data_IF_159494907637
#
_entry.id   IF_159494907637
#
_cell.length_a   1.000
_cell.length_b   1.000
_cell.length_c   1.000
_cell.angle_alpha   90.00
_cell.angle_beta   90.00
_cell.angle_gamma   90.00
#
_symmetry.space_group_name_H-M   'P 1'
#
loop_
_entity.id
_entity.type
_entity.pdbx_description
1 polymer ?
#
# COMPACT_ATOMS: atom_id res chain seq x y z
N UNK A 1 6.19 -9.31 3.23
CA UNK A 1 5.85 -9.74 2.15
C UNK A 1 4.37 -8.78 2.13
N UNK A 2 3.50 -9.06 2.82
CA UNK A 2 2.01 -7.97 2.80
C UNK A 2 1.93 -7.02 2.48
N UNK A 3 2.77 -6.32 2.39
CA UNK A 3 2.78 -4.17 1.90
C UNK A 3 2.44 -4.42 0.28
N UNK A 4 3.31 -5.39 -0.26
CA UNK A 4 2.74 -4.80 -1.68
C UNK A 4 1.76 -5.45 -2.60
N UNK A 5 0.79 -6.68 -1.74
CA UNK A 5 -0.23 -6.94 -2.65
C UNK A 5 -1.24 -6.19 -2.53
N UNK A 6 -1.23 -4.94 -1.52
CA UNK A 6 -2.13 -4.16 -1.25
C UNK A 6 -2.05 -2.69 -2.38
N UNK A 7 -0.94 -2.58 -2.64
CA UNK A 7 -0.66 -1.72 -4.17
C UNK A 7 -1.03 -2.01 -5.26
N UNK A 8 -1.19 -3.25 -5.66
CA UNK A 8 -1.70 -3.83 -6.56
C UNK A 8 -3.07 -4.25 -6.69
N UNK A 9 -3.29 -4.59 -5.18
CA UNK A 9 -4.80 -4.89 -5.16
C UNK A 9 -5.95 -3.40 -5.40
N UNK A 10 -4.52 -1.91 -5.00
CA UNK A 10 -5.50 -0.40 -5.20
C UNK A 10 -5.60 -0.23 -6.61
N UNK A 11 -4.44 -0.69 -7.49
CA UNK A 11 -4.76 -0.24 -9.25
C UNK A 11 -5.76 -1.53 -9.72
N UNK A 12 -6.19 -2.84 -8.94
CA UNK A 12 -7.51 -3.37 -9.60
C UNK A 12 -8.60 -2.97 -8.78
N UNK A 13 -8.20 -1.70 -7.97
CA UNK A 13 -9.49 -1.87 -7.13
C UNK A 13 -10.24 -0.89 -7.21
N UNK A 14 -9.87 0.71 -8.43
CA UNK A 14 -10.79 1.53 -9.63
C UNK A 14 -11.67 0.28 -10.01
N UNK A 15 -11.38 -0.85 -10.15
CA UNK A 15 -12.32 -2.16 -10.33
C UNK A 15 -13.31 -2.55 -9.19
N UNK A 16 -12.84 -1.88 -7.49
CA UNK A 16 -13.28 -3.02 -6.47
C UNK A 16 -14.25 -2.09 -5.90
N UNK A 17 -15.47 -1.64 -6.70
CA UNK A 17 -16.83 -1.82 -6.04
C UNK A 17 -17.45 -2.99 -6.53
N UNK A 18 -16.28 -3.84 -7.05
CA UNK A 18 -16.63 -5.76 -7.02
C UNK A 18 -16.53 -5.68 -6.15
N UNK A 19 -15.37 -5.63 -4.99
CA UNK A 19 -15.03 -6.59 -4.03
C UNK A 19 -15.42 -6.62 -2.89
N UNK A 20 -16.72 -5.69 -2.84
CA UNK A 20 -17.24 -5.07 -1.38
C UNK A 20 -18.57 -6.39 -1.90
N UNK A 21 -18.57 -6.32 -3.19
CA UNK A 21 -19.86 -7.33 -3.79
C UNK A 21 -19.69 -9.09 -3.63
N UNK A 22 -18.04 -9.13 -4.29
CA UNK A 22 -17.20 -10.20 -3.89
C UNK A 22 -17.12 -11.09 -3.02
N UNK A 23 -16.80 -10.14 -1.92
CA UNK A 23 -16.45 -10.15 -0.25
C UNK A 23 -17.46 -10.73 0.27
N UNK A 24 -19.16 -10.67 -0.34
CA UNK A 24 -19.71 -11.21 0.31
C UNK A 24 -20.05 -12.65 0.33
N UNK A 25 -19.15 -13.39 -0.71
CA UNK A 25 -19.44 -14.87 -1.09
C UNK A 25 -18.40 -15.61 -0.39
N UNK A 26 -17.47 -14.62 0.07
CA UNK A 26 -16.41 -15.72 1.08
C UNK A 26 -17.15 -16.43 1.94
N UNK A 27 -16.98 -18.39 1.56
CA UNK A 27 -17.54 -19.30 2.47
C UNK A 27 -16.25 -19.26 3.60
N UNK A 28 -16.54 -19.23 4.58
CA UNK A 28 -15.16 -20.19 5.63
C UNK A 28 -15.98 -21.60 6.03
N UNK A 29 -14.91 -22.06 5.68
CA UNK A 29 -14.83 -23.97 6.69
C UNK A 29 -14.74 -23.74 7.80
N UNK A 30 -16.38 -24.28 8.66
CA UNK A 30 -16.57 -24.62 10.00
C UNK A 30 -16.83 -26.12 10.20
N UNK A 31 -16.27 -26.98 10.42
CA UNK A 31 -16.46 -28.08 10.26
C UNK A 31 -16.88 -28.85 8.97
N UNK A 32 -17.68 -29.51 8.50
CA UNK A 32 -18.15 -30.05 7.62
C UNK A 32 -19.16 -29.48 6.59
N UNK A 33 -19.45 -28.00 6.77
CA UNK A 33 -20.18 -27.24 6.07
C UNK A 33 -19.47 -26.17 5.90
N UNK A 34 -19.77 -25.28 4.76
CA UNK A 34 -19.26 -23.86 4.31
C UNK A 34 -20.45 -23.11 4.92
N UNK A 35 -19.80 -22.01 5.36
CA UNK A 35 -20.81 -20.77 6.12
C UNK A 35 -19.96 -19.16 5.03
N UNK A 36 -21.50 -18.32 5.23
CA UNK A 36 -21.26 -17.13 4.53
C UNK A 36 -20.67 -16.27 5.55
N UNK A 37 -19.34 -15.86 5.30
CA UNK A 37 -18.24 -15.06 5.91
C UNK A 37 -18.86 -13.55 6.70
N UNK A 38 -19.55 -13.39 5.81
CA UNK A 38 -20.49 -11.94 6.11
C UNK A 38 -21.88 -11.82 6.99
N UNK A 39 -22.27 -13.54 6.95
CA UNK A 39 -23.24 -13.65 7.96
C UNK A 39 -24.04 -15.39 8.17
N UNK A 40 -22.87 -15.76 9.35
CA UNK A 40 -22.59 -16.94 9.30
C UNK A 40 -23.98 -18.05 9.41
N UNK A 41 -24.92 -17.25 9.46
CA UNK A 41 -26.18 -18.09 9.57
C UNK A 41 -27.24 -18.65 8.07
N UNK A 42 -25.92 -18.22 7.02
CA UNK A 42 -26.22 -18.88 5.67
C UNK A 42 -25.35 -20.05 5.46
N UNK A 43 -25.85 -20.53 4.87
CA UNK A 43 -24.93 -22.41 4.41
C UNK A 43 -24.13 -21.69 2.60
N UNK A 44 -23.19 -21.79 2.29
CA UNK A 44 -22.89 -21.59 0.69
C UNK A 44 -23.42 -22.85 0.24
N UNK A 45 -23.23 -22.19 -1.27
CA UNK A 45 -24.14 -23.55 -2.36
C UNK A 45 -25.51 -23.89 -1.84
N UNK A 46 -26.10 -23.13 -1.01
CA UNK A 46 -27.47 -23.88 -0.85
C UNK A 46 -28.41 -22.62 -1.34
N UNK A 47 -29.81 -22.86 -0.79
CA UNK A 47 -30.95 -22.45 -2.00
C UNK A 47 -31.12 -21.10 -2.35
N UNK A 48 -30.59 -20.25 -1.05
CA UNK A 48 -30.51 -18.64 -0.95
C UNK A 48 -29.63 -17.88 -1.61
N UNK A 49 -28.78 -18.90 -1.18
CA UNK A 49 -27.05 -18.10 -1.52
C UNK A 49 -26.72 -18.36 -3.40
N UNK A 50 -27.95 -19.55 -3.76
CA UNK A 50 -28.20 -19.42 -5.69
C UNK A 50 -28.82 -19.00 -5.66
N UNK A 51 -30.08 -18.60 -5.57
CA UNK A 51 -30.98 -17.67 -5.70
C UNK A 51 -29.98 -16.06 -5.79
N UNK A 52 -29.68 -15.49 -4.95
CA UNK A 52 -28.91 -13.91 -4.91
C UNK A 52 -27.37 -13.93 -6.21
N UNK A 53 -26.89 -14.96 -6.58
CA UNK A 53 -26.07 -15.55 -7.52
C UNK A 53 -26.38 -15.17 -8.82
N UNK A 54 -27.76 -15.18 -9.53
CA UNK A 54 -27.45 -14.39 -10.73
C UNK A 54 -28.18 -12.96 -10.82
N UNK A 55 -28.54 -12.53 -10.06
CA UNK A 55 -28.59 -11.34 -9.16
C UNK A 55 -27.59 -10.29 -9.35
N UNK A 56 -26.46 -11.08 -8.70
CA UNK A 56 -25.23 -10.17 -8.47
C UNK A 56 -24.74 -10.08 -9.45
N UNK A 57 -24.50 -11.42 -10.27
CA UNK A 57 -24.10 -11.99 -11.92
C UNK A 57 -24.44 -11.08 -12.94
N UNK A 58 -25.64 -10.59 -12.55
CA UNK A 58 -26.37 -9.76 -13.36
C UNK A 58 -26.12 -8.25 -13.09
N UNK A 59 -25.82 -7.99 -12.13
CA UNK A 59 -25.23 -6.94 -11.38
C UNK A 59 -24.31 -6.37 -12.02
N UNK A 60 -22.99 -7.40 -11.82
CA UNK A 60 -21.26 -7.52 -12.23
C UNK A 60 -21.46 -7.42 -13.36
N UNK A 61 -22.18 -7.98 -14.68
CA UNK A 61 -22.37 -8.13 -16.14
C UNK A 61 -22.37 -6.18 -16.38
N UNK A 62 -23.84 -5.67 -15.43
CA UNK A 62 -24.78 -4.33 -16.16
C UNK A 62 -23.29 -3.74 -15.52
N UNK A 63 -22.58 -3.65 -14.94
CA UNK A 63 -21.67 -2.81 -14.00
C UNK A 63 -20.10 -2.92 -15.05
N UNK A 64 -19.65 -4.22 -15.19
CA UNK A 64 -18.68 -4.10 -16.63
C UNK A 64 -19.28 -3.50 -17.68
N UNK A 65 -20.42 -3.72 -17.98
CA UNK A 65 -21.00 -3.23 -19.06
C UNK A 65 -21.34 -1.48 -19.43
N UNK A 66 -21.78 -1.26 -17.73
CA UNK A 66 -22.22 -0.17 -17.98
C UNK A 66 -21.09 1.05 -17.72
N UNK A 67 -20.26 0.84 -16.80
CA UNK A 67 -18.97 1.47 -16.91
C UNK A 67 -18.34 1.91 -18.58
N UNK A 68 -18.52 1.46 -19.61
CA UNK A 68 -18.18 1.18 -20.74
C UNK A 68 -18.85 2.30 -21.98
N UNK A 69 -20.17 2.75 -21.62
CA UNK A 69 -20.53 3.83 -22.50
C UNK A 69 -22.26 3.98 -21.90
N UNK A 70 -22.91 2.87 -21.39
CA UNK A 70 -24.13 2.41 -21.61
C UNK A 70 -24.93 3.25 -20.61
N UNK A 71 -24.57 2.76 -19.17
CA UNK A 71 -25.11 3.67 -17.93
C UNK A 71 -24.99 5.07 -17.78
N UNK A 72 -23.89 5.69 -18.33
CA UNK A 72 -23.42 7.17 -18.55
C UNK A 72 -24.77 7.35 -19.59
N UNK A 73 -25.21 6.67 -20.52
CA UNK A 73 -26.26 7.11 -21.31
C UNK A 73 -27.50 7.29 -20.86
N UNK A 74 -27.77 5.92 -19.96
CA UNK A 74 -28.72 5.91 -19.14
C UNK A 74 -29.21 6.30 -18.30
N UNK A 75 -28.16 6.60 -17.57
CA UNK A 75 -28.46 7.36 -16.36
C UNK A 75 -28.20 8.75 -16.42
N UNK A 76 -28.04 9.34 -17.91
CA UNK A 76 -27.69 10.75 -18.38
C UNK A 76 -29.29 11.04 -19.05
N UNK A 77 -29.47 9.70 -19.76
CA UNK A 77 -31.27 9.90 -20.22
C UNK A 77 -32.33 9.50 -19.58
N UNK A 78 -32.36 8.99 -18.07
CA UNK A 78 -32.93 9.13 -17.45
C UNK A 78 -32.90 10.49 -16.48
N UNK A 79 -31.67 10.95 -15.96
CA UNK A 79 -31.69 12.26 -15.38
C UNK A 79 -31.86 13.58 -16.87
N UNK A 80 -31.66 13.04 -17.36
CA UNK A 80 -32.65 14.64 -18.48
C UNK A 80 -33.75 14.09 -18.89
N UNK A 81 -34.75 12.88 -18.54
CA UNK A 81 -35.97 12.48 -18.51
C UNK A 81 -36.50 12.67 -17.76
N UNK A 82 -36.10 12.87 -16.06
CA UNK A 82 -36.05 13.38 -14.78
C UNK A 82 -35.81 14.93 -14.69
N UNK A 83 -34.97 15.45 -15.06
CA UNK A 83 -34.70 17.01 -15.41
C UNK A 83 -35.73 17.68 -16.59
N UNK A 84 -36.37 17.25 -17.52
CA UNK A 84 -37.47 17.59 -18.23
C UNK A 84 -38.72 17.53 -17.96
N UNK A 85 -38.84 16.79 -16.48
CA UNK A 85 -39.97 16.43 -15.65
C UNK A 85 -39.99 18.02 -14.93
N UNK A 86 -38.85 18.71 -14.83
CA UNK A 86 -39.26 19.83 -13.98
C UNK A 86 -38.80 21.08 -14.66
N UNK A 87 -39.69 21.34 -15.43
CA UNK A 87 -39.29 22.93 -15.86
C UNK A 87 -39.36 24.55 -14.73
N UNK A 88 -38.42 24.55 -13.96
CA UNK A 88 -38.11 25.24 -13.15
C UNK A 88 -37.41 25.85 -12.05
N UNK A 89 -36.50 25.04 -11.84
CA UNK A 89 -35.39 25.38 -11.06
C UNK A 89 -33.89 25.32 -11.29
N UNK A 90 -32.54 26.59 -12.04
CA UNK A 90 -31.54 26.57 -11.66
C UNK A 90 -30.96 26.70 -10.37
N UNK A 91 -31.26 25.30 -9.80
CA UNK A 91 -30.32 24.90 -8.79
C UNK A 91 -29.90 24.05 -9.08
N UNK A 92 -28.00 24.53 -9.30
CA UNK A 92 -26.92 23.50 -9.09
C UNK A 92 -26.91 22.09 -8.69
N UNK A 93 -27.07 21.05 -9.65
CA UNK A 93 -27.26 19.86 -8.79
C UNK A 93 -26.23 19.66 -7.78
N UNK A 94 -26.77 19.29 -6.47
CA UNK A 94 -25.71 19.17 -5.75
C UNK A 94 -25.52 17.62 -5.30
N UNK A 95 -25.74 17.16 -5.99
CA UNK A 95 -25.33 15.38 -5.93
C UNK A 95 -24.30 15.60 -7.15
N UNK A 96 -24.53 16.56 -8.38
CA UNK A 96 -22.89 15.78 -9.14
C UNK A 96 -21.45 16.64 -8.81
N UNK A 97 -21.64 17.72 -8.35
CA UNK A 97 -20.38 18.20 -7.50
C UNK A 97 -20.30 18.02 -5.84
N UNK A 98 -20.92 16.91 -5.31
CA UNK A 98 -20.85 16.51 -4.19
C UNK A 98 -19.39 15.27 -3.87
N UNK A 99 -19.91 15.04 -4.68
CA UNK A 99 -19.07 13.24 -5.06
C UNK A 99 -17.32 14.01 -4.87
N UNK A 100 -16.44 14.35 -6.22
CA UNK A 100 -15.49 14.96 -5.89
C UNK A 100 -15.04 16.05 -4.49
N UNK A 101 -16.07 16.86 -4.35
CA UNK A 101 -15.91 17.89 -2.94
C UNK A 101 -15.82 16.65 -1.95
N UNK A 102 -16.52 15.45 -1.31
CA UNK A 102 -16.58 14.67 -0.73
C UNK A 102 -15.20 13.70 -0.55
N UNK A 103 -14.83 13.60 -2.07
CA UNK A 103 -13.18 12.56 -1.98
C UNK A 103 -11.96 13.95 -1.14
N UNK A 104 -12.39 15.24 -1.86
CA UNK A 104 -10.89 16.05 -1.49
C UNK A 104 -11.36 16.25 0.23
N UNK A 105 -12.75 16.29 0.52
CA UNK A 105 -12.61 16.24 2.33
C UNK A 105 -11.99 15.40 3.04
N UNK A 106 -12.87 14.25 2.68
CA UNK A 106 -12.29 12.51 3.52
C UNK A 106 -10.59 12.97 3.23
N UNK A 107 -9.87 13.26 2.36
CA UNK A 107 -8.53 13.11 2.10
C UNK A 107 -7.70 14.09 3.06
N UNK A 108 -8.34 14.93 2.81
CA UNK A 108 -7.66 16.25 3.32
C UNK A 108 -7.88 16.35 5.36
N UNK A 109 -9.11 15.71 5.77
CA UNK A 109 -9.03 15.30 6.83
C UNK A 109 -8.00 14.44 7.30
N UNK A 110 -8.16 13.29 6.70
CA UNK A 110 -7.52 12.21 7.03
C UNK A 110 -5.72 12.35 6.55
N UNK A 111 -5.18 13.15 5.76
CA UNK A 111 -3.92 13.49 5.91
C UNK A 111 -3.45 14.57 7.06
N UNK A 112 -4.61 15.16 7.30
CA UNK A 112 -4.08 16.57 8.53
C UNK A 112 -4.22 16.08 9.92
N UNK A 113 -4.65 14.75 9.79
CA UNK A 113 -4.99 14.36 11.41
C UNK A 113 -3.86 14.71 12.23
N UNK A 114 -4.16 15.06 13.30
CA UNK A 114 -2.85 15.26 14.37
C UNK A 114 -1.43 15.61 13.96
N UNK A 115 -1.55 16.44 13.04
CA UNK A 115 -0.54 17.47 12.14
C UNK A 115 -0.38 18.70 12.99
N UNK A 116 -1.41 19.34 13.55
CA UNK A 116 -0.89 20.53 14.35
C UNK A 116 -0.79 19.72 15.85
N UNK A 117 -1.42 19.06 15.95
CA UNK A 117 -0.67 19.05 17.47
C UNK A 117 0.24 18.39 17.72
N UNK A 118 1.17 17.59 16.65
CA UNK A 118 2.33 17.09 16.80
C UNK A 118 3.58 18.62 16.33
N UNK A 119 2.95 19.67 15.71
CA UNK A 119 3.51 20.65 15.66
C UNK A 119 3.96 21.74 16.66
N UNK A 120 2.85 21.87 17.38
CA UNK A 120 2.64 22.10 18.39
C UNK A 120 3.80 21.69 19.72
N UNK A 121 3.96 20.57 19.53
CA UNK A 121 4.23 19.52 20.82
C UNK A 121 6.13 19.63 20.61
N UNK A 122 6.45 19.84 19.07
CA UNK A 122 7.91 20.02 18.32
C UNK A 122 8.08 21.31 18.46
N UNK A 123 7.41 22.42 18.93
CA UNK A 123 7.67 23.51 19.52
C UNK A 123 7.98 23.68 20.47
N UNK A 124 7.74 22.82 21.39
CA UNK A 124 8.12 22.62 23.04
C UNK A 124 9.87 22.46 23.08
N UNK A 125 10.77 22.94 23.97
CA UNK A 125 12.17 23.00 23.85
C UNK A 125 12.30 22.03 25.17
N UNK A 126 11.40 21.36 25.66
CA UNK A 126 11.56 19.66 26.40
C UNK A 126 11.47 18.49 25.47
N UNK A 127 11.17 18.59 24.10
CA UNK A 127 11.24 17.54 22.86
C UNK A 127 12.14 17.37 21.91
N UNK A 128 13.21 18.25 21.81
CA UNK A 128 13.99 18.56 21.18
C UNK A 128 14.51 17.12 20.28
N UNK A 129 14.74 16.04 21.19
CA UNK A 129 15.16 14.61 21.15
C UNK A 129 14.28 14.58 20.08
N UNK A 130 12.57 14.31 19.95
CA UNK A 130 11.69 13.60 19.28
C UNK A 130 11.65 14.70 17.81
N UNK A 131 12.12 15.88 17.93
CA UNK A 131 12.16 16.56 16.66
C UNK A 131 13.22 16.06 15.61
N UNK A 132 14.60 15.70 16.54
CA UNK A 132 15.69 15.30 15.70
C UNK A 132 15.07 14.24 15.23
N UNK A 133 14.61 12.97 16.12
CA UNK A 133 14.50 12.05 15.50
C UNK A 133 13.47 11.84 14.16
N UNK A 134 12.83 12.91 13.66
CA UNK A 134 11.29 12.77 13.41
C UNK A 134 12.30 13.78 11.83
N UNK A 135 12.98 14.36 11.79
CA UNK A 135 14.08 14.59 11.06
C UNK A 135 15.35 13.73 10.50
N UNK A 136 15.75 13.14 11.41
CA UNK A 136 16.19 12.13 10.74
C UNK A 136 15.93 11.16 9.79
N UNK A 137 14.29 10.77 10.31
CA UNK A 137 13.56 10.02 9.28
C UNK A 137 13.19 10.58 8.08
N UNK A 138 13.06 11.99 8.01
CA UNK A 138 12.82 12.44 7.07
C UNK A 138 13.95 12.52 6.35
N UNK A 139 15.54 12.80 6.75
CA UNK A 139 16.18 12.71 5.56
C UNK A 139 16.42 11.31 5.24
N UNK A 140 16.73 10.22 5.77
CA UNK A 140 16.51 8.98 5.12
C UNK A 140 15.53 8.41 4.38
N UNK A 141 14.36 9.04 4.63
CA UNK A 141 13.12 9.38 3.36
C UNK A 141 13.81 9.81 2.21
N UNK A 142 14.00 11.14 2.04
CA UNK A 142 14.29 11.61 1.05
C UNK A 142 15.89 10.75 0.21
N UNK A 143 16.41 10.29 0.85
CA UNK A 143 17.51 9.47 0.18
C UNK A 143 17.49 8.14 0.18
N UNK A 144 15.77 7.35 0.48
CA UNK A 144 15.22 6.33 -0.02
C UNK A 144 15.14 6.51 -1.29
N UNK A 145 14.23 7.53 -1.24
CA UNK A 145 13.65 7.98 -2.83
C UNK A 145 14.52 8.54 -3.97
N UNK A 146 15.69 8.42 -3.77
CA UNK A 146 16.92 8.76 -4.53
C UNK A 146 16.88 10.50 -4.97
N UNK A 147 16.28 11.22 -4.30
CA UNK A 147 16.60 12.64 -4.52
C UNK A 147 17.92 13.36 -3.54
N UNK A 148 18.61 14.23 -3.98
CA UNK A 148 19.88 14.59 -3.82
C UNK A 148 19.07 15.82 -2.58
N UNK A 149 19.44 15.64 -1.38
CA UNK A 149 19.48 16.61 -0.04
C UNK A 149 20.05 18.15 -0.47
N UNK A 150 19.32 19.06 -0.82
CA UNK A 150 20.23 20.53 -0.47
C UNK A 150 20.07 20.92 0.72
N UNK A 151 21.37 20.71 1.70
CA UNK A 151 21.48 21.26 3.20
C UNK A 151 20.85 22.39 2.84
N UNK A 152 21.08 23.72 2.10
CA UNK A 152 20.56 24.68 2.30
C UNK A 152 18.63 24.95 2.24
N UNK A 153 18.43 24.29 1.30
CA UNK A 153 17.09 24.09 1.14
C UNK A 153 16.36 23.94 2.52
N UNK A 154 17.36 22.92 2.96
CA UNK A 154 16.41 21.80 4.12
C UNK A 154 16.35 22.93 5.52
N UNK A 155 17.61 23.98 5.57
CA UNK A 155 17.80 24.98 6.86
C UNK A 155 16.67 25.90 6.30
N UNK A 156 16.36 25.98 5.25
CA UNK A 156 15.47 27.50 5.35
C UNK A 156 13.70 27.07 5.45
N UNK A 157 13.97 25.60 5.03
CA UNK A 157 12.19 25.10 4.51
C UNK A 157 11.61 23.69 6.08
N UNK A 158 12.78 23.64 6.83
CA UNK A 158 12.64 22.72 7.77
C UNK A 158 11.22 22.08 8.28
N UNK A 159 10.39 23.16 8.36
CA UNK A 159 9.13 22.80 8.97
C UNK A 159 8.00 22.79 8.14
N UNK A 160 8.29 23.26 6.65
CA UNK A 160 6.95 23.14 5.73
C UNK A 160 7.58 21.56 5.08
N UNK A 161 8.66 21.27 4.95
CA UNK A 161 8.96 19.71 4.57
C UNK A 161 8.94 18.57 6.06
N UNK A 162 8.92 19.44 7.02
CA UNK A 162 8.75 18.27 8.24
C UNK A 162 6.95 17.85 8.08
N UNK A 163 6.32 19.27 8.08
CA UNK A 163 4.87 18.98 7.95
C UNK A 163 4.38 18.31 6.51
N UNK A 164 4.69 18.58 5.55
CA UNK A 164 4.67 17.68 4.06
C UNK A 164 5.29 16.52 4.43
N UNK A 165 6.07 16.00 5.05
CA UNK A 165 6.42 14.44 5.62
C UNK A 165 5.38 13.58 6.92
N UNK A 166 5.18 14.36 7.56
CA UNK A 166 3.91 14.16 8.26
C UNK A 166 2.93 13.80 7.92
N UNK A 167 2.48 14.54 6.83
CA UNK A 167 0.80 14.57 6.24
C UNK A 167 0.62 13.24 5.25
N UNK A 168 2.07 13.04 4.30
CA UNK A 168 2.24 12.16 3.89
C UNK A 168 2.49 10.56 4.84
N UNK A 169 3.42 10.75 6.26
CA UNK A 169 3.57 9.60 6.32
C UNK A 169 1.60 8.80 6.56
N UNK A 170 0.88 10.29 7.98
CA UNK A 170 -0.52 9.51 7.83
C UNK A 170 -0.91 9.58 6.66
N UNK A 171 -1.11 9.49 5.31
CA UNK A 171 -1.89 8.53 3.94
C UNK A 171 -0.99 7.79 3.73
N UNK A 172 -0.05 7.18 4.38
CA UNK A 172 0.97 5.92 4.27
C UNK A 172 0.46 5.16 5.30
N UNK A 173 -0.20 5.43 6.30
CA UNK A 173 -0.24 4.29 7.59
C UNK A 173 -1.56 3.34 6.98
N UNK A 174 -1.26 2.13 6.88
CA UNK A 174 -1.62 0.66 6.34
C UNK A 174 -3.20 0.83 6.44
N UNK A 175 -3.82 1.62 7.86
CA UNK A 175 -5.01 1.51 8.21
C UNK A 175 -5.86 2.36 7.09
N UNK A 176 -5.03 3.74 6.64
CA UNK A 176 -5.49 4.64 5.92
C UNK A 176 -5.89 4.24 4.30
N UNK A 177 -4.37 3.59 4.08
CA UNK A 177 -4.31 2.70 2.76
C UNK A 177 -5.16 1.48 2.40
N UNK A 178 -5.75 1.17 3.21
CA UNK A 178 -6.87 0.15 3.30
C UNK A 178 -8.31 0.48 3.14
N UNK A 179 -8.80 1.80 3.67
CA UNK A 179 -9.91 2.62 3.72
C UNK A 179 -10.15 3.78 2.34
N UNK A 180 -8.83 4.45 2.05
CA UNK A 180 -9.01 5.71 1.40
C UNK A 180 -7.63 5.55 0.24
N UNK A 181 -6.67 4.27 0.19
CA UNK A 181 -5.69 3.88 -0.96
C UNK A 181 -6.24 3.58 -2.49
N UNK A 182 -7.65 3.78 -2.35
CA UNK A 182 -8.13 3.62 -3.80
C UNK A 182 -8.34 4.77 -4.59
N UNK A 183 -8.33 5.98 -3.41
CA UNK A 183 -8.05 7.16 -4.48
C UNK A 183 -7.47 7.83 -4.81
N UNK A 184 -6.08 7.89 -3.92
CA UNK A 184 -4.93 8.35 -3.74
C UNK A 184 -3.84 7.55 -4.63
N UNK A 185 -3.40 6.23 -3.67
CA UNK A 185 -2.39 4.81 -3.99
C UNK A 185 -1.85 5.00 -5.32
N UNK A 186 -2.37 5.32 -6.46
CA UNK A 186 -1.94 5.31 -7.99
C UNK A 186 -1.40 6.60 -8.16
N UNK A 187 -1.21 7.59 -7.34
CA UNK A 187 -0.59 8.83 -8.02
C UNK A 187 0.49 9.16 -6.64
N UNK A 188 1.30 10.09 -6.89
CA UNK A 188 2.42 10.27 -6.35
C UNK A 188 2.17 10.92 -5.16
N UNK A 189 3.01 11.50 -4.30
CA UNK A 189 2.04 11.57 -2.27
C UNK A 189 1.93 12.90 -2.36
N UNK A 190 2.56 13.88 -3.65
CA UNK A 190 2.14 15.29 -3.78
C UNK A 190 1.22 15.56 -4.55
N UNK A 191 0.70 15.36 -5.05
CA UNK A 191 -0.09 14.70 -6.39
C UNK A 191 -2.02 14.35 -5.64
N UNK A 192 -1.91 14.22 -4.64
CA UNK A 192 -3.17 13.24 -3.40
C UNK A 192 -4.59 13.91 -4.22
N UNK A 193 -4.72 15.28 -4.69
CA UNK A 193 -5.92 15.39 -4.87
C UNK A 193 -6.34 15.29 -6.43
N UNK A 194 -4.87 14.76 -7.08
CA UNK A 194 -5.73 15.12 -8.34
C UNK A 194 -6.60 13.73 -8.88
N UNK A 195 -6.99 12.30 -8.48
CA UNK A 195 -8.33 11.78 -8.37
C UNK A 195 -9.47 12.47 -8.60
N UNK A 196 -9.58 13.85 -7.60
CA UNK A 196 -10.68 14.40 -7.28
C UNK A 196 -10.79 15.68 -8.77
N UNK A 197 -9.56 15.77 -9.35
CA UNK A 197 -9.82 16.77 -10.55
C UNK A 197 -9.89 15.72 -11.68
N UNK A 198 -9.14 14.24 -12.36
CA UNK A 198 -10.38 13.75 -12.98
C UNK A 198 -11.44 14.02 -12.82
N UNK A 199 -11.77 13.18 -11.96
CA UNK A 199 -13.81 13.32 -11.67
C UNK A 199 -14.05 14.61 -12.20
N UNK A 200 -13.19 15.81 -12.29
CA UNK A 200 -13.92 16.92 -12.38
C UNK A 200 -14.21 17.32 -13.91
N UNK A 201 -13.25 16.84 -14.54
CA UNK A 201 -13.24 16.85 -15.89
C UNK A 201 -14.53 15.83 -16.28
N UNK A 202 -14.51 15.03 -16.41
CA UNK A 202 -15.58 13.69 -16.43
C UNK A 202 -16.90 14.63 -15.88
N UNK A 203 -17.39 15.30 -15.27
CA UNK A 203 -18.59 15.84 -14.56
C UNK A 203 -18.34 17.33 -15.76
N UNK A 204 -17.58 17.88 -15.57
CA UNK A 204 -17.30 19.36 -17.08
C UNK A 204 -18.06 18.55 -18.58
N UNK A 205 -17.13 16.84 -18.81
CA UNK A 205 -17.54 16.59 -20.07
C UNK A 205 -19.24 16.63 -20.13
N UNK A 206 -19.37 15.88 -19.37
CA UNK A 206 -21.41 15.84 -18.94
C UNK A 206 -22.34 16.93 -18.88
N UNK A 207 -21.48 18.09 -18.18
CA UNK A 207 -22.50 19.66 -18.10
C UNK A 207 -22.21 19.88 -19.50
N UNK A 208 -21.16 20.13 -20.38
CA UNK A 208 -20.66 20.48 -21.66
C UNK A 208 -21.92 20.07 -22.49
N UNK A 209 -22.21 18.84 -22.37
CA UNK A 209 -22.71 18.23 -23.00
C UNK A 209 -24.58 18.22 -22.98
N UNK A 210 -24.98 18.51 -21.72
CA UNK A 210 -26.59 19.20 -21.58
C UNK A 210 -26.41 20.24 -21.71
N UNK A 211 -25.71 20.89 -21.96
CA UNK A 211 -25.99 22.53 -21.88
C UNK A 211 -26.17 22.86 -23.38
N UNK A 212 -25.39 22.44 -23.98
CA UNK A 212 -25.13 23.09 -25.38
C UNK A 212 -26.16 22.18 -26.24
N UNK A 213 -27.57 21.36 -25.73
CA UNK A 213 -28.72 20.76 -26.22
C UNK A 213 -28.80 20.68 -27.50
N UNK A 214 -28.48 22.19 -28.01
CA UNK A 214 -29.34 22.90 -29.40
C UNK A 214 -27.94 23.33 -30.26
N UNK A 215 -27.11 22.99 -29.79
CA UNK A 215 -25.49 23.91 -30.53
C UNK A 215 -24.75 22.70 -30.62
N UNK A 216 -24.96 21.65 -31.90
CA UNK A 216 -24.29 20.55 -31.98
C UNK A 216 -22.80 20.44 -32.49
N UNK A 217 -22.11 21.32 -33.25
CA UNK A 217 -21.06 21.46 -33.52
C UNK A 217 -20.29 22.36 -32.29
N UNK A 218 -20.64 23.42 -31.54
CA UNK A 218 -20.16 24.26 -30.49
C UNK A 218 -20.02 23.43 -29.49
N UNK A 219 -20.77 22.30 -29.39
CA UNK A 219 -20.69 21.50 -28.98
C UNK A 219 -19.58 20.23 -28.36
N UNK A 220 -19.22 20.11 -29.57
CA UNK A 220 -17.87 19.02 -30.00
C UNK A 220 -16.58 20.04 -29.79
N UNK A 221 -16.27 21.29 -30.64
CA UNK A 221 -15.42 22.32 -29.91
C UNK A 221 -15.05 22.57 -28.63
N UNK A 222 -15.77 22.86 -27.82
CA UNK A 222 -15.82 22.96 -26.18
C UNK A 222 -15.38 21.36 -25.55
N UNK A 223 -15.97 20.98 -26.12
CA UNK A 223 -15.46 19.41 -25.21
C UNK A 223 -14.13 19.05 -25.98
N UNK A 224 -13.60 19.42 -27.10
CA UNK A 224 -11.95 19.28 -27.68
C UNK A 224 -11.42 20.30 -26.75
N UNK A 225 -11.79 21.44 -26.80
CA UNK A 225 -11.09 22.27 -25.91
C UNK A 225 -10.64 21.81 -24.13
N UNK A 226 -11.68 21.37 -23.66
CA UNK A 226 -11.51 20.74 -22.19
C UNK A 226 -10.55 19.78 -22.31
N UNK A 227 -10.53 19.23 -23.27
CA UNK A 227 -9.37 17.63 -23.37
C UNK A 227 -8.32 17.99 -23.52
N UNK A 228 -7.83 19.19 -24.69
CA UNK A 228 -6.77 19.76 -25.12
C UNK A 228 -5.85 20.32 -23.69
N UNK A 229 -6.68 20.65 -22.81
CA UNK A 229 -5.95 21.74 -21.02
C UNK A 229 -5.51 20.56 -20.22
N UNK A 230 -6.58 19.49 -20.20
CA UNK A 230 -6.01 18.24 -19.59
C UNK A 230 -4.83 17.39 -20.01
N UNK A 231 -5.08 16.80 -21.39
CA UNK A 231 -3.81 16.62 -21.81
C UNK A 231 -2.35 17.25 -21.75
N UNK A 232 -2.96 18.90 -21.67
CA UNK A 232 -1.50 19.73 -21.66
C UNK A 232 -1.01 19.42 -19.81
N UNK A 233 -2.11 19.57 -19.04
CA UNK A 233 -1.53 18.89 -17.72
C UNK A 233 -1.29 17.63 -17.36
N UNK A 234 -1.54 16.68 -18.01
CA UNK A 234 -1.28 15.21 -17.97
C UNK A 234 0.16 14.79 -18.11
N UNK A 235 0.69 16.39 -19.75
CA UNK A 235 2.02 15.90 -20.07
C UNK A 235 2.89 16.31 -19.14
N UNK A 236 2.49 17.58 -18.65
CA UNK A 236 3.57 18.94 -17.37
C UNK A 236 3.73 18.38 -16.08
N UNK A 237 2.54 17.81 -15.55
CA UNK A 237 2.70 17.20 -14.29
C UNK A 237 3.08 15.59 -13.91
N UNK A 238 2.36 14.67 -15.08
CA UNK A 238 2.75 13.56 -14.84
C UNK A 238 2.24 13.00 -13.49
N UNK A 239 1.62 12.94 -12.93
CA UNK A 239 1.13 12.57 -11.35
C UNK A 239 0.91 11.05 -10.95
N UNK A 240 0.97 10.21 -12.01
CA UNK A 240 1.42 8.96 -11.66
C UNK A 240 2.08 8.78 -10.97
N UNK A 241 2.56 7.46 -10.17
CA UNK A 241 3.29 7.06 -9.50
C UNK A 241 4.23 6.30 -10.72
N UNK A 242 3.87 5.47 -10.94
CA UNK A 242 4.61 4.81 -12.06
C UNK A 242 4.89 5.29 -13.43
N UNK A 243 6.11 5.27 -14.29
CA UNK A 243 6.00 5.45 -15.87
C UNK A 243 5.46 5.54 -16.61
N UNK A 244 4.98 4.15 -16.55
CA UNK A 244 4.43 3.09 -17.18
C UNK A 244 2.51 3.87 -17.57
N UNK A 245 2.61 3.37 -16.29
CA UNK A 245 0.88 4.32 -15.81
C UNK A 245 0.54 5.94 -16.47
N UNK A 246 1.90 6.79 -16.33
CA UNK A 246 2.04 8.21 -16.75
C UNK A 246 1.90 7.98 -18.35
N UNK A 247 2.68 7.18 -18.91
CA UNK A 247 2.44 7.00 -20.78
C UNK A 247 1.12 6.48 -20.81
N UNK A 248 0.80 5.26 -20.41
CA UNK A 248 -0.27 5.24 -20.43
C UNK A 248 -1.78 5.87 -20.55
N UNK A 249 -2.00 6.64 -19.51
CA UNK A 249 -2.79 7.88 -19.32
C UNK A 249 -2.38 9.26 -20.55
N UNK A 250 -1.47 9.33 -20.49
CA UNK A 250 -0.90 9.98 -21.62
C UNK A 250 -1.39 9.65 -23.50
N UNK A 251 -1.18 8.35 -23.29
CA UNK A 251 -1.52 8.38 -24.84
C UNK A 251 -3.09 7.55 -24.57
N UNK A 252 -3.81 7.44 -23.76
CA UNK A 252 -5.46 7.07 -23.83
C UNK A 252 -5.66 8.71 -23.99
N UNK A 253 -5.27 9.60 -23.28
CA UNK A 253 -5.62 10.96 -23.67
C UNK A 253 -5.41 11.73 -24.71
N UNK A 254 -4.65 11.44 -25.46
CA UNK A 254 -4.52 11.48 -27.09
C UNK A 254 -5.39 10.95 -27.66
N UNK A 255 -5.36 9.59 -27.83
CA UNK A 255 -6.38 8.90 -28.30
C UNK A 255 -8.09 9.70 -27.86
N UNK A 256 -8.21 10.06 -26.96
CA UNK A 256 -9.89 10.42 -26.69
C UNK A 256 -9.86 11.98 -27.54
N UNK A 257 -8.29 12.88 -27.87
CA UNK A 257 -8.39 13.84 -28.53
C UNK A 257 -9.04 13.37 -30.20
N UNK A 258 -7.78 12.47 -30.69
CA UNK A 258 -8.07 12.21 -31.90
C UNK A 258 -9.63 11.87 -32.03
N UNK A 259 -9.93 10.73 -31.60
CA UNK A 259 -11.61 10.23 -31.68
C UNK A 259 -12.77 11.54 -32.08
N UNK A 260 -12.37 11.98 -30.83
CA UNK A 260 -13.63 13.57 -31.11
C UNK A 260 -12.90 14.52 -31.97
N UNK A 261 -11.82 14.57 -32.64
CA UNK A 261 -11.50 15.85 -33.63
C UNK A 261 -11.71 14.59 -35.05
N UNK A 262 -11.55 13.78 -34.96
CA UNK A 262 -12.59 12.88 -36.44
C UNK A 262 -13.80 12.92 -36.03
N UNK A 263 -15.13 12.78 -34.84
CA UNK A 263 -15.95 13.10 -35.27
C UNK A 263 -16.45 14.12 -35.50
N UNK A 264 -15.57 15.22 -34.75
CA UNK A 264 -15.72 16.93 -35.42
C UNK A 264 -15.79 16.97 -36.99
N UNK A 265 -14.73 16.35 -37.62
CA UNK A 265 -14.71 16.61 -39.04
C UNK A 265 -16.14 15.67 -39.93
N UNK A 266 -16.27 14.23 -38.69
CA UNK A 266 -17.40 13.73 -39.77
C UNK A 266 -18.56 14.72 -39.95
N UNK A 267 -19.02 15.06 -38.51
CA UNK A 267 -20.21 16.02 -38.76
C UNK A 267 -20.04 17.28 -39.42
N UNK A 268 -19.12 18.23 -39.48
CA UNK A 268 -18.77 19.45 -39.63
C UNK A 268 -19.30 19.31 -41.24
N UNK A 269 -18.84 17.86 -41.62
CA UNK A 269 -18.41 17.62 -43.28
C UNK A 269 -19.07 16.82 -43.49
N UNK A 270 -20.37 16.46 -42.72
CA UNK A 270 -21.38 15.02 -43.43
C UNK A 270 -22.25 15.78 -44.72
N UNK A 271 -22.17 17.36 -44.87
CA UNK A 271 -22.64 17.37 -46.30
C UNK A 271 -21.68 17.88 -47.51
N UNK A 272 -20.39 17.56 -47.36
CA UNK A 272 -19.43 18.20 -48.79
C UNK A 272 -18.46 17.01 -48.73
N UNK A 273 -18.23 16.18 -47.73
CA UNK A 273 -16.92 15.30 -47.67
C UNK A 273 -17.25 14.29 -49.13
N UNK A 274 -15.93 14.01 -49.18
CA UNK A 274 -15.98 13.28 -50.54
C UNK A 274 -15.94 11.64 -49.68
N UNK A 275 -16.08 10.11 -50.32
CA UNK A 275 -16.52 8.96 -49.75
C UNK A 275 -15.44 8.39 -49.15
N UNK A 276 -14.54 8.57 -50.12
CA UNK A 276 -12.96 8.32 -49.84
C UNK A 276 -12.29 9.30 -48.59
N UNK A 277 -12.72 10.18 -47.93
CA UNK A 277 -12.03 10.83 -46.94
C UNK A 277 -12.72 10.62 -46.00
N UNK A 278 -14.07 10.02 -45.87
CA UNK A 278 -15.29 9.06 -45.01
C UNK A 278 -14.43 8.39 -44.42
N UNK A 279 -14.38 7.54 -45.22
CA UNK A 279 -13.42 6.08 -44.98
C UNK A 279 -11.94 6.26 -44.21
N UNK A 280 -10.89 7.23 -45.11
CA UNK A 280 -9.85 7.43 -44.84
C UNK A 280 -10.38 8.20 -42.90
N UNK A 281 -10.92 8.87 -42.15
CA UNK A 281 -11.19 9.55 -41.21
C UNK A 281 -11.74 8.36 -40.08
N UNK A 282 -12.53 7.56 -40.78
CA UNK A 282 -13.13 6.30 -39.75
C UNK A 282 -12.07 5.34 -39.65
N UNK A 283 -11.14 5.02 -40.65
CA UNK A 283 -10.09 3.72 -40.46
C UNK A 283 -8.93 4.69 -39.81
N UNK A 284 -8.85 5.70 -39.87
CA UNK A 284 -6.86 6.80 -38.65
C UNK A 284 -8.28 5.99 -36.99
N UNK A 285 -9.62 6.69 -37.17
CA UNK A 285 -9.84 6.61 -35.72
C UNK A 285 -9.92 5.03 -35.37
N UNK A 286 -10.63 3.80 -36.15
CA UNK A 286 -10.10 2.92 -35.74
C UNK A 286 -8.84 2.25 -35.71
N UNK A 287 -8.06 2.70 -36.45
CA UNK A 287 -6.87 1.58 -35.87
C UNK A 287 -5.80 2.36 -35.00
N UNK A 288 -6.17 3.80 -34.76
CA UNK A 288 -5.11 4.46 -33.59
C UNK A 288 -6.31 3.55 -32.48
N UNK A 289 -7.46 3.47 -32.31
CA UNK A 289 -8.29 3.43 -30.86
C UNK A 289 -7.89 1.38 -31.03
N UNK A 290 -7.73 0.80 -31.87
CA UNK A 290 -7.30 -0.69 -31.70
C UNK A 290 -5.35 -0.63 -31.52
N UNK A 291 -4.99 0.01 -31.84
CA UNK A 291 -3.27 0.32 -31.41
C UNK A 291 -3.19 0.77 -29.80
N UNK A 292 -4.20 1.66 -29.48
CA UNK A 292 -4.02 1.88 -28.08
C UNK A 292 -4.57 1.22 -26.94
N UNK A 293 -5.73 0.23 -27.52
CA UNK A 293 -5.93 -0.86 -26.83
C UNK A 293 -4.58 -2.06 -26.55
N UNK A 294 -4.10 -2.41 -27.59
CA UNK A 294 -2.96 -3.53 -27.77
C UNK A 294 -1.85 -2.87 -26.87
N UNK A 295 -2.00 -1.39 -26.76
CA UNK A 295 -0.20 -1.16 -26.61
C UNK A 295 -0.94 -1.21 -24.70
N UNK A 296 -2.42 -0.74 -24.48
CA UNK A 296 -2.42 -1.23 -22.60
C UNK A 296 -2.64 -2.34 -22.47
N UNK A 297 -2.81 -3.44 -23.41
CA UNK A 297 -2.31 -4.68 -22.66
C UNK A 297 -0.88 -4.69 -23.06
N UNK A 298 -0.44 -4.79 -23.57
CA UNK A 298 0.88 -5.18 -23.34
C UNK A 298 1.45 -4.16 -22.24
N UNK A 299 1.35 -2.98 -21.97
CA UNK A 299 2.04 -1.74 -20.32
C UNK A 299 1.40 -3.35 -19.41
N UNK A 300 0.36 -3.37 -19.34
CA UNK A 300 -0.09 -3.88 -18.16
C UNK A 300 0.43 -5.60 -17.65
N UNK A 301 0.53 -6.19 -18.95
CA UNK A 301 1.26 -7.74 -18.91
C UNK A 301 3.01 -7.30 -18.20
N UNK A 302 3.51 -6.25 -18.81
CA UNK A 302 4.88 -6.15 -18.86
C UNK A 302 4.63 -5.52 -17.81
N UNK A 303 3.95 -4.63 -16.71
CA UNK A 303 3.94 -5.08 -15.63
C UNK A 303 4.20 -6.09 -14.56
N UNK A 304 2.93 -6.72 -15.08
CA UNK A 304 2.60 -8.02 -14.43
C UNK A 304 3.91 -8.71 -14.48
N UNK A 305 4.82 -8.99 -15.15
CA UNK A 305 5.70 -9.92 -15.43
C UNK A 305 7.16 -9.11 -15.07
N UNK A 306 7.11 -7.92 -14.69
CA UNK A 306 8.06 -7.22 -14.13
C UNK A 306 8.01 -7.14 -12.65
N UNK A 307 6.64 -7.15 -11.90
CA UNK A 307 6.51 -7.46 -10.21
C UNK A 307 6.66 -8.77 -10.27
N UNK A 308 5.87 -9.40 -10.81
CA UNK A 308 6.82 -11.28 -10.74
C UNK A 308 8.07 -11.45 -10.68
N UNK A 309 8.89 -10.96 -11.43
CA UNK A 309 10.16 -10.76 -11.51
C UNK A 309 10.96 -10.25 -10.41
N UNK A 310 10.83 -8.77 -10.23
CA UNK A 310 11.22 -8.23 -8.63
C UNK A 310 10.48 -8.31 -7.69
N UNK A 311 9.86 -9.13 -7.33
CA UNK A 311 9.53 -10.13 -5.81
C UNK A 311 10.21 -11.10 -5.91
N UNK A 312 10.60 -11.71 -7.10
CA UNK A 312 11.49 -13.03 -6.84
C UNK A 312 12.85 -12.56 -6.30
N UNK A 313 13.06 -11.73 -6.94
CA UNK A 313 14.72 -11.08 -6.71
C UNK A 313 14.53 -10.18 -5.09
N UNK A 314 13.72 -9.81 -4.97
CA UNK A 314 13.60 -9.32 -3.33
C UNK A 314 13.22 -10.45 -1.98
N UNK A 315 12.41 -11.41 -2.40
CA UNK A 315 12.90 -12.57 -2.10
C UNK A 315 14.32 -13.05 -1.98
N UNK A 316 14.98 -13.58 -2.69
CA UNK A 316 16.27 -13.74 -2.65
C UNK A 316 17.45 -12.74 -2.34
N UNK A 317 17.23 -11.81 -2.52
CA UNK A 317 18.13 -10.79 -1.68
C UNK A 317 17.65 -10.55 -0.01
N UNK A 318 16.23 -11.05 0.34
CA UNK A 318 15.92 -11.13 1.29
C UNK A 318 16.71 -12.32 2.69
N UNK A 319 16.31 -13.43 1.62
CA UNK A 319 16.81 -14.66 2.10
C UNK A 319 18.37 -14.70 2.33
N UNK A 320 19.12 -14.19 1.31
CA UNK A 320 20.63 -13.69 1.35
C UNK A 320 20.95 -12.69 2.28
N UNK A 321 20.31 -11.73 2.95
CA UNK A 321 20.50 -10.93 4.29
C UNK A 321 20.06 -11.83 5.32
N UNK A 322 19.22 -12.64 5.54
CA UNK A 322 18.83 -13.52 6.96
C UNK A 322 20.19 -14.41 6.64
N UNK A 323 20.57 -15.16 5.89
CA UNK A 323 21.34 -16.17 6.17
C UNK A 323 23.05 -15.35 6.70
N UNK A 324 23.25 -14.01 5.88
CA UNK A 324 24.31 -13.10 6.32
C UNK A 324 24.03 -12.89 7.51
N UNK A 325 23.17 -12.58 8.14
CA UNK A 325 23.11 -11.81 9.33
C UNK A 325 23.48 -13.19 10.55
N UNK A 326 22.57 -14.43 10.22
CA UNK A 326 22.75 -15.71 11.30
C UNK A 326 24.25 -15.87 11.17
N UNK A 327 25.07 -15.97 9.90
CA UNK A 327 26.29 -16.46 9.74
C UNK A 327 27.48 -15.73 10.57
N UNK A 328 27.04 -13.97 10.60
CA UNK A 328 27.89 -13.14 11.65
C UNK A 328 27.27 -13.05 12.79
N UNK A 329 26.64 -13.73 13.41
CA UNK A 329 26.13 -13.68 14.77
C UNK A 329 26.54 -15.37 15.34
N UNK A 330 26.83 -16.29 14.27
CA UNK A 330 27.66 -17.48 14.83
C UNK A 330 29.05 -17.03 15.24
N UNK A 331 29.50 -16.17 13.75
CA UNK A 331 31.10 -15.75 13.97
C UNK A 331 31.41 -14.63 14.81
N UNK A 332 30.16 -14.07 15.15
CA UNK A 332 30.52 -13.85 16.50
C UNK A 332 30.67 -14.09 17.82
N UNK A 333 29.87 -15.19 18.20
CA UNK A 333 29.76 -16.12 18.76
C UNK A 333 30.94 -17.44 19.00
N UNK A 334 31.45 -17.30 17.82
CA UNK A 334 32.32 -18.61 17.64
C UNK A 334 34.24 -17.46 18.07
N UNK A 335 34.21 -16.14 17.75
CA UNK A 335 35.02 -15.54 17.75
C UNK A 335 35.03 -14.55 19.16
N UNK A 336 33.93 -14.29 20.01
CA UNK A 336 33.73 -14.65 21.36
C UNK A 336 34.83 -15.60 22.06
N UNK A 337 34.27 -16.67 22.04
CA UNK A 337 34.42 -17.78 22.68
C UNK A 337 36.37 -18.03 22.57
N UNK A 338 36.42 -18.02 21.05
CA UNK A 338 38.10 -18.33 21.27
C UNK A 338 38.98 -17.06 21.62
N UNK A 339 38.34 -15.46 21.85
CA UNK A 339 39.08 -15.22 22.32
C UNK A 339 38.86 -14.80 24.19
N UNK A 340 37.69 -15.86 24.93
CA UNK A 340 37.99 -15.53 26.28
C UNK A 340 38.64 -16.86 26.33
N UNK A 341 38.71 -17.98 25.44
CA UNK A 341 40.32 -19.07 25.86
C UNK A 341 41.40 -18.43 26.30
N UNK A 342 41.90 -17.54 25.07
CA UNK A 342 43.03 -17.21 24.65
C UNK A 342 43.15 -16.19 26.33
N UNK A 343 42.28 -15.76 26.56
CA UNK A 343 42.13 -14.48 27.73
C UNK A 343 42.23 -15.21 29.03
N UNK A 344 41.78 -16.82 29.19
CA UNK A 344 41.95 -17.39 30.22
C UNK A 344 43.23 -18.19 30.88
N UNK A 345 43.59 -18.50 29.41
CA UNK A 345 45.26 -18.67 29.57
C UNK A 345 46.41 -17.85 29.89
N UNK A 346 46.02 -16.69 29.44
CA UNK A 346 46.84 -15.86 30.05
C UNK A 346 46.22 -14.30 30.53
N UNK A 347 45.77 -14.64 31.95
CA UNK A 347 45.63 -13.37 32.69
C UNK A 347 46.29 -11.79 32.77
N UNK A 348 47.50 -12.29 32.00
CA UNK A 348 48.29 -11.19 32.20
C UNK A 348 48.29 -9.91 30.91
N UNK A 349 47.14 -10.36 29.77
CA UNK A 349 46.81 -9.79 28.34
C UNK A 349 46.52 -8.50 28.05
N UNK A 350 46.30 -7.96 29.37
CA UNK A 350 45.50 -6.21 29.35
C UNK A 350 43.80 -6.40 29.30
N UNK A 351 43.38 -4.83 29.12
CA UNK A 351 42.07 -5.06 29.23
C UNK A 351 40.91 -5.59 28.57
N UNK A 352 39.94 -6.16 29.29
CA UNK A 352 38.77 -7.37 28.68
C UNK A 352 38.36 -6.39 27.87
N UNK A 353 38.21 -7.37 26.22
CA UNK A 353 37.31 -6.65 25.79
C UNK A 353 35.69 -7.07 26.08
N UNK A 354 34.61 -6.29 25.64
CA UNK A 354 33.37 -6.34 25.82
C UNK A 354 32.81 -7.45 25.18
N UNK A 355 33.37 -8.57 24.19
CA UNK A 355 33.16 -9.76 23.59
C UNK A 355 33.01 -10.44 24.36
N UNK A 356 34.38 -10.16 25.66
CA UNK A 356 34.75 -11.53 26.72
C UNK A 356 33.76 -11.68 27.77
N UNK A 357 33.51 -10.61 28.28
CA UNK A 357 32.56 -10.11 29.25
C UNK A 357 31.59 -10.59 28.92
N UNK A 358 31.08 -10.47 27.88
CA UNK A 358 29.31 -11.29 27.53
C UNK A 358 29.20 -12.57 27.22
N UNK A 359 30.95 -13.18 27.00
CA UNK A 359 30.98 -14.59 26.99
C UNK A 359 30.98 -15.29 28.19
N UNK A 360 32.04 -14.63 29.18
CA UNK A 360 31.79 -15.05 30.69
C UNK A 360 30.79 -14.92 31.31
N UNK A 361 29.62 -14.21 30.99
CA UNK A 361 28.83 -13.68 31.51
C UNK A 361 28.00 -14.69 31.43
N UNK A 362 27.89 -15.10 30.08
CA UNK A 362 27.28 -16.33 29.68
C UNK A 362 27.48 -17.61 29.76
N UNK A 363 28.75 -18.14 30.45
CA UNK A 363 29.22 -19.22 30.91
C UNK A 363 29.01 -19.60 32.41
N UNK A 364 28.98 -18.57 32.78
CA UNK A 364 28.67 -18.54 34.54
C UNK A 364 26.81 -18.59 34.99
N UNK A 365 26.32 -17.70 33.24
CA UNK A 365 24.68 -18.17 33.73
C UNK A 365 24.54 -19.77 33.23
N UNK A 366 24.69 -20.24 32.43
CA UNK A 366 24.95 -21.66 32.47
C UNK A 366 25.25 -21.94 33.17
N UNK A 367 26.79 -22.24 34.10
CA UNK A 367 26.83 -23.18 35.13
C UNK A 367 26.11 -23.13 36.34
N UNK A 368 24.84 -22.10 36.53
CA UNK A 368 24.01 -21.70 37.80
C UNK A 368 23.03 -22.35 36.89
N UNK A 369 22.75 -22.77 35.79
CA UNK A 369 21.27 -23.26 35.29
C UNK A 369 21.60 -24.89 35.32
N UNK A 370 22.86 -25.28 35.05
CA UNK A 370 22.74 -26.94 35.09
C UNK A 370 23.02 -27.12 36.74
N UNK A 371 23.41 -26.27 37.87
CA UNK A 371 23.36 -26.40 39.05
C UNK A 371 22.10 -26.52 39.44
N UNK A 372 21.21 -25.77 39.12
CA UNK A 372 19.76 -25.87 39.41
C UNK A 372 18.98 -27.17 38.99
N UNK A 373 19.70 -27.31 38.06
CA UNK A 373 18.97 -28.98 37.28
C UNK A 373 19.23 -29.78 37.69
N UNK A 374 20.55 -30.05 37.65
CA UNK A 374 20.82 -30.94 38.85
C UNK A 374 20.50 -30.97 40.06
N UNK A 375 20.58 -30.39 40.94
CA UNK A 375 19.67 -30.30 42.17
C UNK A 375 18.39 -30.19 42.22
N UNK A 376 17.43 -30.26 40.94
CA UNK A 376 16.16 -30.88 40.51
C UNK A 376 16.17 -32.10 40.82
N UNK A 377 17.49 -32.55 39.70
CA UNK A 377 17.68 -33.81 39.13
C UNK A 377 17.59 -35.13 40.65
N UNK A 378 18.15 -34.30 41.52
CA UNK A 378 18.84 -34.74 42.29
C UNK A 378 17.21 -35.00 44.08
N UNK A 379 16.92 -34.03 43.54
CA UNK A 379 15.47 -33.65 44.35
C UNK A 379 14.23 -34.84 43.98
N UNK A 380 14.42 -35.15 42.41
CA UNK A 380 13.31 -35.87 42.36
C UNK A 380 13.97 -37.16 42.05
N UNK A 381 14.95 -37.78 42.26
CA UNK A 381 15.48 -38.81 42.48
C UNK A 381 15.26 -39.54 43.57
N UNK A 382 15.37 -38.34 44.92
CA UNK A 382 15.03 -38.79 46.06
C UNK A 382 13.58 -39.02 46.42
N UNK A 383 12.57 -38.88 45.72
CA UNK A 383 11.28 -38.80 45.75
C UNK A 383 10.52 -40.21 45.45
N UNK A 384 11.34 -41.25 45.16
CA UNK A 384 11.13 -42.53 44.14
C UNK A 384 12.15 -43.50 45.29
N UNK A 385 11.78 -43.79 46.45
CA UNK A 385 12.22 -45.14 46.89
C UNK A 385 11.03 -45.34 47.60
N UNK A 386 10.12 -46.18 47.39
CA UNK A 386 9.22 -46.96 47.77
C UNK A 386 7.61 -47.20 46.93
N UNK A 387 7.75 -48.08 45.77
CA UNK A 387 6.64 -48.88 45.46
C UNK A 387 7.44 -50.52 44.98
N UNK A 388 7.81 -51.89 45.07
CA UNK A 388 7.57 -53.09 45.08
C UNK A 388 6.42 -53.65 44.21
N UNK A 389 7.03 -54.18 42.88
CA UNK A 389 6.06 -55.05 42.24
C UNK A 389 5.15 -54.75 41.63
N UNK A 390 5.25 -54.74 40.72
CA UNK A 390 4.45 -55.26 39.18
C UNK A 390 4.59 -55.43 38.17
N UNK A 391 4.72 -56.38 37.56
CA UNK A 391 5.54 -56.88 35.81
C UNK A 391 4.58 -56.88 35.29
N UNK A 392 4.29 -56.67 33.41
CA UNK A 392 4.31 -56.02 32.61
C UNK A 392 3.17 -56.03 31.36
N UNK A 393 3.26 -54.18 31.05
CA UNK A 393 2.82 -54.47 29.57
C UNK A 393 2.24 -53.28 29.12
N UNK A 394 2.95 -52.42 28.13
CA UNK A 394 2.88 -51.44 27.59
C UNK A 394 4.07 -50.98 26.51
N UNK A 395 4.03 -51.36 25.23
CA UNK A 395 4.49 -50.80 24.02
C UNK A 395 4.35 -49.27 23.84
N UNK A 396 5.67 -48.16 24.24
CA UNK A 396 5.67 -46.99 23.24
C UNK A 396 7.12 -46.92 22.83
N UNK A 397 7.63 -46.88 21.40
CA UNK A 397 8.69 -46.70 21.18
C UNK A 397 8.88 -45.55 20.58
N UNK A 398 9.47 -44.69 20.10
CA UNK A 398 10.14 -43.61 19.64
C UNK A 398 9.55 -42.60 19.19
N UNK A 399 9.42 -41.51 20.00
CA UNK A 399 8.44 -40.71 19.45
C UNK A 399 8.56 -38.80 20.68
N UNK A 400 9.87 -39.14 21.16
CA UNK A 400 9.87 -37.95 21.91
C UNK A 400 11.36 -36.97 21.85
N UNK A 401 11.87 -37.02 20.58
CA UNK A 401 12.94 -36.38 20.58
C UNK A 401 12.21 -34.82 19.93
N UNK A 402 11.40 -34.07 20.38
CA UNK A 402 10.95 -32.83 20.15
C UNK A 402 12.13 -31.95 19.91
N UNK A 403 12.73 -31.73 18.89
CA UNK A 403 13.35 -30.76 18.17
C UNK A 403 13.45 -29.25 18.39
N UNK A 404 14.26 -28.70 19.27
CA UNK A 404 14.21 -27.27 19.49
C UNK A 404 14.27 -26.76 18.50
N UNK A 405 13.06 -26.34 18.00
CA UNK A 405 13.11 -25.76 16.97
C UNK A 405 12.77 -24.05 17.50
N UNK A 406 14.16 -23.40 17.34
CA UNK A 406 14.22 -21.74 17.99
C UNK A 406 13.46 -21.12 17.35
N UNK A 407 12.33 -20.27 17.04
CA UNK A 407 12.26 -19.19 16.37
C UNK A 407 11.06 -19.02 16.76
N UNK A 408 10.29 -17.33 16.95
CA UNK A 408 11.07 -16.03 17.83
C UNK A 408 9.65 -15.63 18.23
N UNK A 409 9.75 -14.98 20.08
CA UNK A 409 8.74 -14.29 20.27
C UNK A 409 9.14 -12.76 20.57
N UNK A 410 9.05 -12.35 19.68
CA UNK A 410 9.34 -10.52 20.10
C UNK A 410 9.82 -9.78 20.72
N UNK A 411 10.74 -8.61 19.79
CA UNK A 411 11.39 -7.90 20.88
C UNK A 411 10.55 -6.80 21.59
N UNK A 412 10.80 -6.27 22.47
CA UNK A 412 10.26 -4.97 23.76
C UNK A 412 10.76 -5.03 24.80
N UNK A 413 11.29 -4.28 25.06
CA UNK A 413 12.07 -4.11 26.45
C UNK A 413 13.36 -4.46 26.88
N UNK A 414 14.14 -4.24 26.27
CA UNK A 414 15.89 -3.99 27.20
C UNK A 414 16.62 -3.27 26.04
N UNK A 415 16.17 -1.62 26.34
CA UNK A 415 17.26 -0.57 25.90
C UNK A 415 16.83 0.23 26.65
N UNK A 416 16.63 0.11 28.01
CA UNK A 416 17.06 0.94 29.19
C UNK A 416 17.46 0.64 30.55
N UNK A 417 19.02 0.55 30.22
CA UNK A 417 19.82 0.12 31.02
C UNK A 417 21.06 0.00 30.65
N UNK A 418 21.78 0.84 30.09
CA UNK A 418 22.80 0.92 29.33
C UNK A 418 23.55 2.10 29.27
N UNK A 419 23.00 3.35 29.59
CA UNK A 419 23.83 4.63 29.75
C UNK A 419 23.28 5.62 31.12
N UNK A 420 23.51 5.02 32.40
CA UNK A 420 23.59 5.75 33.53
C UNK A 420 24.71 5.35 34.30
N UNK A 421 26.30 4.71 33.78
CA UNK A 421 27.02 4.65 34.68
C UNK A 421 28.43 5.05 33.71
N UNK A 422 28.27 6.25 33.23
CA UNK A 422 29.42 6.79 33.42
C UNK A 422 29.59 7.93 33.05
N UNK A 423 29.03 9.01 33.94
CA UNK A 423 29.40 10.42 34.56
C UNK A 423 29.35 10.46 35.60
N UNK A 424 30.30 9.78 36.94
CA UNK A 424 30.19 10.27 38.13
C UNK A 424 31.33 9.75 38.87
N UNK A 425 32.80 9.89 38.14
CA UNK A 425 33.96 9.95 38.44
C UNK A 425 34.95 11.12 38.09
N UNK A 426 34.39 12.21 38.01
CA UNK A 426 35.87 13.40 37.74
C UNK A 426 35.57 14.61 38.72
N UNK A 427 35.69 15.13 39.58
CA UNK A 427 35.50 16.02 40.25
C UNK A 427 35.92 16.13 42.03
N UNK A 428 36.64 15.12 42.62
CA UNK A 428 37.59 15.76 43.51
C UNK A 428 38.90 15.20 43.85
N UNK A 429 39.67 15.74 43.59
CA UNK A 429 41.02 16.25 43.85
C UNK A 429 41.94 17.00 43.04
N UNK A 430 42.56 18.20 43.48
CA UNK A 430 42.91 19.31 42.92
C UNK A 430 42.51 20.74 42.97
#
# INVERSE_FOLDING_TARGET
MRLYYKSYQNKCIKLFFCQRVIGSFYCDEIGDSFYMRLDHSNLCYDGTWLFYLPINITLIVLWVFGKCQIIDMMSSVLVLTLIRLTPGVCGVDVDSSGVPLLFWVILFRKRSRGVSDMLLLIQDPSQDQLKESLLLKMRLDIIDRGQVLDEEKLQIFEEDLLVQYLRDRNLNEPSTVAQVGFIYHSYNTSFWWFEVWDLGRKLLLNCVVSLLAKAGANRICCGLVVLLVYLSVMLFYKPYRERSDSALAGVTHIQLFITLFCGLILKMGSLYLEESVVWLVTYTAIVTSLGTLIYAAFSILNEKVTGVKMAKRRCREGHRRAIAAQVRKLWRKAFGYALAEVYLRNSDAGLMSLLVMIELARRGKWQREMELLNAQVELTSAVNPMETAEEPDSIVSASQIAVIEDDPATPDKIDATEESVRDQESGQTG
#
